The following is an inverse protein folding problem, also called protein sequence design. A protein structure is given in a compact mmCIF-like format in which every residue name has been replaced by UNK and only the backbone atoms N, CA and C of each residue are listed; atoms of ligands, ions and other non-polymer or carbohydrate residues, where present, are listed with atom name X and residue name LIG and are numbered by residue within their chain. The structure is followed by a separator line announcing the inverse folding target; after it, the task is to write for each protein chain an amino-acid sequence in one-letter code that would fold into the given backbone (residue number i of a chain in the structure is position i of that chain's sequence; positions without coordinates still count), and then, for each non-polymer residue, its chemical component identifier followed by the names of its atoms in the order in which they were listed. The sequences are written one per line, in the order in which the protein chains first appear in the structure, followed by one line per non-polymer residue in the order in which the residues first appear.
data_IF_232742677992
#
_entry.id   IF_232742677992
#
_cell.length_a   1.000
_cell.length_b   1.000
_cell.length_c   1.000
_cell.angle_alpha   90.00
_cell.angle_beta   90.00
_cell.angle_gamma   90.00
#
_symmetry.space_group_name_H-M   'P 1'
#
loop_
_entity.id
_entity.type
_entity.pdbx_description
1 polymer ?
#
# COMPACT_ATOMS: atom_id res chain seq x y z
N UNK A 1 -6.06 19.34 42.03
CA UNK A 1 -6.38 17.84 41.94
C UNK A 1 -6.38 17.95 40.68
N UNK A 2 -5.53 16.80 40.90
CA UNK A 2 -5.09 16.07 39.42
C UNK A 2 -5.81 14.33 38.87
N UNK A 3 -7.19 14.45 38.58
CA UNK A 3 -7.46 13.31 38.17
C UNK A 3 -7.13 12.82 36.74
N UNK A 4 -5.72 11.63 36.56
CA UNK A 4 -5.97 11.47 35.39
C UNK A 4 -6.81 10.68 35.11
N UNK A 5 -7.26 10.61 33.24
CA UNK A 5 -7.81 10.05 32.56
C UNK A 5 -8.04 8.98 33.16
N UNK A 6 -9.07 8.12 33.65
CA UNK A 6 -9.28 6.98 33.84
C UNK A 6 -9.31 5.63 32.83
N UNK A 7 -9.33 6.70 31.34
CA UNK A 7 -9.97 5.56 30.26
C UNK A 7 -9.11 5.04 29.68
N UNK A 8 -8.37 4.01 29.25
CA UNK A 8 -7.65 3.40 28.30
C UNK A 8 -7.29 3.83 27.24
N UNK A 9 -8.61 3.86 26.49
CA UNK A 9 -8.77 4.73 25.12
C UNK A 9 -8.27 5.74 25.10
N UNK A 10 -8.64 6.86 25.97
CA UNK A 10 -7.59 8.15 25.78
C UNK A 10 -6.23 8.64 26.15
N UNK A 11 -5.62 6.94 27.01
CA UNK A 11 -4.36 7.23 27.53
C UNK A 11 -3.65 6.36 26.08
N UNK A 12 -4.31 6.18 25.22
CA UNK A 12 -3.51 5.07 23.97
C UNK A 12 -3.68 5.54 22.59
N UNK A 13 -4.58 6.75 22.48
CA UNK A 13 -5.54 7.40 21.28
C UNK A 13 -4.24 8.21 21.18
N UNK A 14 -3.86 7.78 19.21
CA UNK A 14 -2.87 8.79 18.63
C UNK A 14 -3.68 8.66 17.40
N UNK A 15 -3.06 10.04 16.61
CA UNK A 15 -3.45 10.02 15.40
C UNK A 15 -1.90 10.25 14.46
N UNK A 16 -2.07 9.54 13.48
CA UNK A 16 -0.54 9.43 12.95
C UNK A 16 -1.17 9.66 11.19
N UNK A 17 0.42 10.25 10.66
CA UNK A 17 0.36 10.13 9.18
C UNK A 17 1.41 8.99 8.45
N UNK A 18 0.97 8.92 7.77
CA UNK A 18 2.54 7.72 7.38
C UNK A 18 2.28 8.03 5.61
N UNK A 19 3.75 7.36 5.27
CA UNK A 19 4.44 7.26 3.86
C UNK A 19 5.32 6.36 3.21
N UNK A 20 5.15 5.60 2.79
CA UNK A 20 5.48 4.23 2.20
C UNK A 20 6.21 4.52 0.96
N UNK A 21 7.00 4.19 0.82
CA UNK A 21 8.03 3.71 -0.50
C UNK A 21 8.43 2.20 -0.71
N UNK A 22 8.08 1.69 -1.91
CA UNK A 22 8.37 0.39 -2.42
C UNK A 22 8.79 0.19 -4.01
N UNK A 23 9.15 -1.21 -4.10
CA UNK A 23 9.80 -1.42 -5.80
C UNK A 23 9.76 -2.93 -5.79
N UNK A 24 9.14 -3.48 -6.73
CA UNK A 24 9.59 -4.62 -7.33
C UNK A 24 9.86 -4.82 -8.21
N UNK A 25 10.86 -5.59 -8.50
CA UNK A 25 11.56 -6.19 -10.13
C UNK A 25 12.57 -7.47 -10.34
N UNK A 26 12.10 -7.60 -11.72
CA UNK A 26 13.20 -8.78 -11.69
C UNK A 26 14.42 -7.86 -12.67
N UNK A 27 15.98 -8.74 -12.29
CA UNK A 27 16.85 -8.49 -12.68
C UNK A 27 18.13 -7.66 -11.98
N UNK A 28 18.78 -6.64 -12.26
CA UNK A 28 19.91 -6.49 -11.50
C UNK A 28 19.50 -4.90 -10.72
N UNK A 29 18.79 -4.25 -11.39
CA UNK A 29 17.89 -2.56 -11.05
C UNK A 29 16.87 -2.94 -11.38
N UNK A 30 15.53 -1.98 -10.54
CA UNK A 30 14.19 -1.59 -11.55
C UNK A 30 13.83 -1.39 -12.43
N UNK A 31 14.87 -0.83 -12.89
CA UNK A 31 14.60 -0.85 -14.40
C UNK A 31 15.17 -1.00 -15.42
N UNK A 32 16.02 -2.82 -15.08
CA UNK A 32 16.13 -3.76 -15.81
C UNK A 32 15.09 -3.76 -17.04
N UNK A 33 15.69 -4.43 -18.49
CA UNK A 33 15.08 -4.81 -19.47
C UNK A 33 14.45 -6.32 -19.24
N UNK A 34 14.63 -6.44 -18.29
CA UNK A 34 14.51 -7.97 -18.00
C UNK A 34 12.71 -7.63 -16.91
N UNK A 35 12.51 -6.05 -16.39
CA UNK A 35 11.59 -6.33 -15.66
C UNK A 35 10.01 -5.81 -16.25
N UNK A 36 10.09 -6.81 -17.30
CA UNK A 36 8.78 -6.70 -18.20
C UNK A 36 7.27 -7.27 -17.35
N UNK A 37 6.83 -6.75 -16.62
CA UNK A 37 5.81 -7.49 -15.54
C UNK A 37 4.64 -6.96 -16.35
N UNK A 38 4.34 -6.34 -17.41
CA UNK A 38 3.14 -6.21 -18.23
C UNK A 38 3.24 -6.57 -19.78
N UNK A 39 3.87 -7.94 -19.85
CA UNK A 39 3.62 -8.30 -21.73
C UNK A 39 2.66 -8.75 -21.86
N UNK A 40 1.88 -7.97 -23.01
CA UNK A 40 0.33 -8.79 -23.55
C UNK A 40 0.92 -9.36 -24.59
N UNK A 41 0.77 -10.16 -25.21
CA UNK A 41 0.97 -11.21 -26.40
C UNK A 41 -0.09 -11.02 -27.42
N UNK A 42 -0.22 -9.96 -28.09
CA UNK A 42 -1.78 -10.24 -28.61
C UNK A 42 -1.23 -11.29 -30.01
N UNK A 43 -2.68 -11.93 -30.31
CA UNK A 43 -2.22 -12.22 -31.54
C UNK A 43 -3.28 -13.75 -31.34
N UNK A 44 -4.34 -13.55 -32.61
CA UNK A 44 -5.28 -14.93 -32.13
C UNK A 44 -5.08 -16.16 -32.96
N UNK A 45 -5.45 -17.10 -32.68
CA UNK A 45 -4.79 -18.37 -32.80
C UNK A 45 -5.23 -18.76 -34.76
N UNK A 46 -3.98 -18.67 -35.01
CA UNK A 46 -4.15 -18.30 -36.92
C UNK A 46 -3.58 -17.70 -37.28
N UNK A 47 -3.49 -16.02 -36.88
CA UNK A 47 -3.04 -14.82 -37.29
C UNK A 47 -1.06 -14.57 -37.54
N UNK A 48 -0.82 -14.66 -38.51
CA UNK A 48 0.62 -14.87 -39.02
C UNK A 48 1.45 -13.43 -38.05
N UNK A 49 0.69 -12.81 -37.06
CA UNK A 49 1.69 -11.45 -36.91
C UNK A 49 0.91 -11.50 -35.46
N UNK A 50 2.26 -11.89 -34.46
CA UNK A 50 2.13 -11.83 -33.19
C UNK A 50 2.82 -10.38 -32.68
N UNK A 51 2.21 -9.97 -32.03
CA UNK A 51 2.44 -8.24 -31.45
C UNK A 51 2.65 -8.56 -30.04
N UNK A 52 4.22 -8.76 -29.26
CA UNK A 52 4.36 -8.65 -28.47
C UNK A 52 4.36 -7.18 -27.93
N UNK A 53 3.29 -6.83 -26.92
CA UNK A 53 3.45 -5.39 -26.37
C UNK A 53 4.54 -5.46 -25.45
N UNK A 54 5.51 -4.59 -24.81
CA UNK A 54 6.47 -4.22 -23.70
C UNK A 54 6.04 -3.38 -23.29
N UNK A 55 5.26 -3.16 -21.93
CA UNK A 55 4.67 -1.99 -21.25
C UNK A 55 5.67 -1.98 -20.03
N UNK A 56 6.83 -0.65 -20.30
CA UNK A 56 7.31 -0.51 -18.84
C UNK A 56 6.17 0.08 -18.10
N UNK A 57 6.09 -0.20 -16.92
CA UNK A 57 5.22 0.08 -16.00
C UNK A 57 6.19 0.82 -14.86
N UNK A 58 6.28 1.69 -14.15
CA UNK A 58 6.93 2.27 -13.55
C UNK A 58 7.29 1.44 -11.95
N UNK A 59 8.64 1.16 -12.16
CA UNK A 59 8.55 0.16 -11.08
C UNK A 59 8.57 0.80 -9.03
N UNK A 60 8.49 1.78 -9.04
CA UNK A 60 8.40 2.29 -7.87
C UNK A 60 6.81 2.39 -7.49
N UNK A 61 6.33 1.93 -6.81
CA UNK A 61 5.00 2.67 -6.07
C UNK A 61 5.35 3.13 -4.51
N UNK A 62 4.33 3.58 -4.18
CA UNK A 62 4.04 4.37 -3.22
C UNK A 62 2.58 4.68 -2.37
N UNK A 63 2.40 4.65 -1.12
CA UNK A 63 1.70 5.24 -1.04
C UNK A 63 1.62 5.68 0.29
N UNK A 64 0.50 6.94 0.54
CA UNK A 64 0.30 7.54 1.93
C UNK A 64 -1.04 7.74 2.44
N UNK A 65 -0.55 8.07 3.77
CA UNK A 65 -2.12 8.15 4.12
C UNK A 65 -2.03 8.50 5.73
N UNK A 66 -3.54 8.43 6.21
CA UNK A 66 -3.60 9.38 7.79
C UNK A 66 -4.24 8.12 8.71
N UNK A 67 -4.51 8.18 9.50
CA UNK A 67 -4.83 6.71 10.45
C UNK A 67 -5.16 7.46 11.77
N UNK A 68 -5.91 6.58 12.94
CA UNK A 68 -6.27 6.62 14.34
C UNK A 68 -5.98 5.45 14.97
N UNK A 69 -5.64 5.63 16.12
CA UNK A 69 -5.29 4.11 16.81
C UNK A 69 -5.32 4.13 18.24
N UNK A 70 -6.09 2.89 18.61
CA UNK A 70 -6.28 3.03 20.46
C UNK A 70 -6.25 1.90 20.92
N UNK A 71 -6.31 1.49 22.19
CA UNK A 71 -6.62 0.42 22.86
C UNK A 71 -8.04 0.28 23.18
N UNK A 72 -8.90 -0.81 22.21
CA UNK A 72 -10.26 -0.65 22.94
C UNK A 72 -10.37 -2.19 23.20
N UNK A 73 -11.16 -1.86 24.63
CA UNK A 73 -11.30 -3.40 24.98
C UNK A 73 -10.50 -4.61 25.46
N UNK A 74 -8.81 -4.35 25.97
CA UNK A 74 -7.74 -4.30 25.62
C UNK A 74 -7.08 -4.79 24.14
N UNK A 75 -7.70 -4.75 22.90
CA UNK A 75 -7.28 -4.76 21.37
C UNK A 75 -6.48 -3.26 21.01
N UNK A 76 -5.34 -3.47 20.84
CA UNK A 76 -5.06 -2.47 20.29
C UNK A 76 -5.62 -2.31 18.34
N UNK A 77 -6.37 -1.09 18.32
CA UNK A 77 -7.00 -0.78 17.12
C UNK A 77 -6.82 -0.14 16.22
N UNK A 78 -6.48 -0.29 15.03
CA UNK A 78 -6.22 0.66 14.34
C UNK A 78 -7.07 0.99 12.88
N UNK A 79 -7.26 2.12 12.51
CA UNK A 79 -8.24 2.55 11.38
C UNK A 79 -7.59 3.19 10.37
N UNK A 80 -7.20 3.26 9.31
CA UNK A 80 -6.11 3.83 8.47
C UNK A 80 -7.03 3.77 7.47
N UNK A 81 -6.70 5.40 6.44
CA UNK A 81 -7.43 5.84 5.02
C UNK A 81 -6.07 5.96 4.49
N UNK A 82 -5.32 5.00 3.21
CA UNK A 82 -4.47 5.11 2.56
C UNK A 82 -4.72 5.60 1.51
N UNK A 83 -3.85 6.05 0.58
CA UNK A 83 -4.24 6.14 -1.24
C UNK A 83 -2.41 5.75 -1.43
N UNK A 84 -2.82 4.87 -2.29
CA UNK A 84 -1.82 4.53 -3.35
C UNK A 84 -1.38 5.31 -4.72
N UNK A 85 0.08 5.31 -4.74
CA UNK A 85 0.52 5.91 -5.91
C UNK A 85 1.39 4.87 -7.09
N UNK A 86 0.59 4.58 -7.75
CA UNK A 86 1.11 3.89 -8.96
C UNK A 86 1.43 4.29 -10.07
N UNK A 87 2.42 4.20 -11.08
CA UNK A 87 2.44 4.71 -12.10
C UNK A 87 2.64 6.22 -12.16
N UNK A 88 2.88 6.88 -11.16
CA UNK A 88 2.59 8.57 -10.92
C UNK A 88 1.07 8.86 -10.48
N UNK A 89 0.33 7.98 -10.51
CA UNK A 89 -1.29 8.22 -10.59
C UNK A 89 -1.50 7.89 -8.81
N UNK A 90 -2.14 8.68 -8.79
CA UNK A 90 -3.26 8.49 -7.18
C UNK A 90 -4.21 7.10 -7.09
N UNK A 91 -4.03 6.33 -6.77
CA UNK A 91 -4.97 5.51 -6.86
C UNK A 91 -6.43 5.56 -6.16
N UNK A 92 -7.64 4.64 -6.06
CA UNK A 92 -8.72 4.87 -4.96
C UNK A 92 -7.80 4.68 -3.78
N UNK A 93 -8.40 4.97 -2.63
CA UNK A 93 -8.27 5.31 -1.52
C UNK A 93 -9.09 3.68 -0.78
N UNK A 94 -8.10 3.46 0.07
CA UNK A 94 -8.36 2.35 0.65
C UNK A 94 -8.54 2.57 2.52
N UNK A 95 -9.74 1.84 2.89
CA UNK A 95 -9.74 1.87 4.46
C UNK A 95 -9.10 1.04 4.68
N UNK A 96 -8.32 0.68 5.83
CA UNK A 96 -7.84 -0.81 6.48
C UNK A 96 -7.91 -0.58 8.11
N UNK A 97 -8.30 -1.81 8.38
CA UNK A 97 -8.72 -1.88 9.75
C UNK A 97 -7.97 -3.14 10.55
N UNK A 98 -7.08 -2.66 11.54
CA UNK A 98 -6.50 -3.80 12.02
C UNK A 98 -6.68 -4.02 13.32
N UNK A 99 -6.56 -5.54 13.93
CA UNK A 99 -6.27 -5.57 15.55
C UNK A 99 -5.51 -6.22 15.58
N UNK A 100 -4.53 -5.75 17.08
CA UNK A 100 -3.08 -6.72 17.57
C UNK A 100 -3.95 -6.98 19.04
N UNK A 101 -3.47 -7.76 19.76
CA UNK A 101 -3.35 -8.47 20.92
C UNK A 101 -1.49 -7.99 21.70
N UNK A 102 -1.61 -6.84 22.19
CA UNK A 102 -0.10 -6.88 22.99
C UNK A 102 0.28 -7.97 23.78
N UNK A 103 1.61 -8.69 23.36
CA UNK A 103 2.09 -9.62 23.78
C UNK A 103 3.25 -9.74 25.07
#
# INVERSE_FOLDING_TARGET
MNRPIKTDFFNNFQIVAFGDVGSAWYGLNPYSEENTLNTNTYGDPGSPVQVTLFRQKEPIVGGFGAGVRSRIFGYFVRLDFAWGVDDKEIRKGMTMLSFCTDF
#
